data_IF_279107522940
#
_entry.id   IF_279107522940
#
_cell.length_a   1.000
_cell.length_b   1.000
_cell.length_c   1.000
_cell.angle_alpha   90.00
_cell.angle_beta   90.00
_cell.angle_gamma   90.00
#
_symmetry.space_group_name_H-M   'P 1'
#
loop_
_entity.id
_entity.type
_entity.pdbx_description
1 polymer ?
#
# COMPACT_ATOMS: atom_id res chain seq x y z
N UNK A 1 -1.40 5.62 10.81
CA UNK A 1 -1.07 6.39 12.00
C UNK A 1 -0.69 5.32 12.90
N UNK A 2 0.98 5.71 13.07
CA UNK A 2 1.31 5.19 14.38
C UNK A 2 1.60 6.06 15.62
N UNK A 3 0.59 5.95 16.23
CA UNK A 3 0.80 6.69 17.23
C UNK A 3 1.93 6.06 18.16
N UNK A 4 2.88 6.58 18.36
CA UNK A 4 4.03 6.22 19.26
C UNK A 4 3.19 7.21 20.72
N UNK A 5 2.95 6.03 21.83
CA UNK A 5 2.72 6.39 22.76
C UNK A 5 3.58 7.15 23.94
N UNK A 6 3.58 8.35 23.55
CA UNK A 6 4.89 9.51 24.41
C UNK A 6 4.32 9.44 25.99
N UNK A 7 4.07 9.12 26.53
CA UNK A 7 3.81 8.50 27.76
C UNK A 7 4.11 7.77 28.88
N UNK A 8 4.72 7.70 29.68
CA UNK A 8 5.99 7.14 30.54
C UNK A 8 5.30 5.87 30.92
N UNK A 9 4.57 5.05 30.09
CA UNK A 9 3.92 3.78 31.19
C UNK A 9 4.46 2.52 29.97
N UNK A 10 5.54 2.69 29.22
CA UNK A 10 5.99 1.79 28.48
C UNK A 10 5.45 1.02 27.43
N UNK A 11 4.16 1.49 26.90
CA UNK A 11 3.75 0.78 25.60
C UNK A 11 4.51 1.99 24.55
N UNK A 12 5.01 0.87 23.50
CA UNK A 12 5.75 1.15 22.59
C UNK A 12 4.61 1.60 20.85
N UNK A 13 3.41 0.81 20.66
CA UNK A 13 2.55 1.09 19.93
C UNK A 13 1.36 -0.11 19.99
N UNK A 14 0.19 0.77 19.39
CA UNK A 14 -1.42 0.15 20.14
C UNK A 14 -1.82 0.11 18.62
N UNK A 15 -2.37 -0.36 17.79
CA UNK A 15 -3.96 -1.44 17.05
C UNK A 15 -4.79 0.44 16.95
N UNK A 16 -4.93 0.82 18.04
CA UNK A 16 -5.94 1.63 18.50
C UNK A 16 -7.95 0.60 18.23
N UNK A 17 -7.68 0.09 18.88
CA UNK A 17 -8.55 -0.80 19.05
C UNK A 17 -9.18 -1.05 20.30
N UNK A 18 -8.87 0.34 21.48
CA UNK A 18 -9.34 0.73 22.63
C UNK A 18 -10.76 0.78 22.34
N UNK A 19 -11.67 -0.15 23.69
CA UNK A 19 -12.81 -0.12 24.24
C UNK A 19 -13.88 -0.80 22.69
N UNK A 20 -13.19 -1.86 21.40
CA UNK A 20 -14.00 -2.54 20.91
C UNK A 20 -13.69 -3.93 21.08
N UNK A 21 -14.00 -4.69 20.99
CA UNK A 21 -14.38 -6.51 21.25
C UNK A 21 -13.15 -7.47 20.09
N UNK A 22 -12.32 -7.09 20.28
CA UNK A 22 -11.16 -8.42 19.58
C UNK A 22 -11.58 -9.48 19.71
N UNK A 23 -12.02 -10.31 18.84
CA UNK A 23 -11.77 -11.62 19.19
C UNK A 23 -11.15 -12.86 19.01
N UNK A 24 -10.24 -12.04 18.23
CA UNK A 24 -8.61 -13.12 18.10
C UNK A 24 -7.67 -12.12 17.13
N UNK A 25 -6.35 -12.69 17.21
CA UNK A 25 -5.14 -12.16 16.34
C UNK A 25 -5.03 -13.06 15.47
N UNK A 26 -4.89 -12.88 14.11
CA UNK A 26 -5.03 -13.95 13.14
C UNK A 26 -3.99 -13.63 12.11
N UNK A 27 -2.80 -14.34 12.16
CA UNK A 27 -1.59 -14.25 10.62
C UNK A 27 -2.15 -14.99 9.39
N UNK A 28 -2.69 -14.29 8.78
CA UNK A 28 -2.93 -14.99 7.32
C UNK A 28 -2.25 -15.44 6.36
N UNK A 29 -2.23 -16.56 5.74
CA UNK A 29 -1.26 -17.19 4.52
C UNK A 29 -0.55 -15.83 3.57
N UNK A 30 -1.70 -15.07 3.41
CA UNK A 30 -0.78 -13.96 2.85
C UNK A 30 0.14 -12.98 3.48
N UNK A 31 0.53 -13.16 4.91
CA UNK A 31 1.36 -12.19 6.02
C UNK A 31 0.37 -11.27 6.62
N UNK A 32 -0.84 -10.99 6.07
CA UNK A 32 -1.63 -9.94 6.58
C UNK A 32 -2.18 -10.33 7.92
N UNK A 33 -1.59 -9.54 9.08
CA UNK A 33 -1.83 -9.78 10.52
C UNK A 33 -3.49 -9.04 10.92
N UNK A 34 -4.32 -10.12 10.94
CA UNK A 34 -5.97 -9.35 11.41
C UNK A 34 -6.39 -9.09 12.45
N UNK A 35 -7.04 -8.58 13.07
CA UNK A 35 -7.90 -8.44 14.33
C UNK A 35 -9.38 -8.53 14.13
N UNK A 36 -10.24 -9.48 14.15
CA UNK A 36 -11.67 -9.52 14.08
C UNK A 36 -12.31 -8.87 15.30
N UNK A 37 -13.36 -8.52 15.39
CA UNK A 37 -14.12 -8.13 15.90
C UNK A 37 -15.12 -9.02 16.73
N UNK A 38 -15.92 -9.16 17.49
CA UNK A 38 -16.90 -10.04 17.57
C UNK A 38 -18.47 -10.44 16.65
N UNK A 39 -18.50 -9.20 15.34
CA UNK A 39 -19.66 -9.22 14.44
C UNK A 39 -18.87 -9.49 13.29
N UNK A 40 -17.71 -10.16 13.69
CA UNK A 40 -17.12 -10.40 12.07
C UNK A 40 -16.61 -9.32 11.45
N UNK A 41 -16.94 -8.08 11.44
CA UNK A 41 -15.97 -7.52 10.86
C UNK A 41 -13.99 -7.41 11.48
N UNK A 42 -13.71 -6.20 10.13
CA UNK A 42 -11.83 -6.28 10.86
C UNK A 42 -11.76 -5.44 11.27
N UNK A 43 -11.24 -5.16 13.04
CA UNK A 43 -11.15 -4.16 13.31
C UNK A 43 -10.30 -3.09 12.96
N UNK A 44 -9.00 -3.85 12.73
CA UNK A 44 -7.21 -3.55 12.39
C UNK A 44 -7.07 -4.73 11.61
N UNK A 45 -6.01 -4.19 10.87
CA UNK A 45 -4.88 -5.10 9.75
C UNK A 45 -3.98 -4.97 9.61
N UNK A 46 -2.85 -5.24 9.22
CA UNK A 46 -1.78 -4.73 9.23
C UNK A 46 -1.44 -4.34 7.73
N UNK A 47 -1.84 -4.93 6.35
CA UNK A 47 -2.25 -4.51 5.31
C UNK A 47 -2.76 -2.77 4.22
N UNK A 48 -3.32 -2.38 5.86
CA UNK A 48 -3.99 -0.92 5.91
C UNK A 48 -2.82 0.10 6.18
N UNK A 49 -1.81 -0.28 6.49
CA UNK A 49 -0.54 0.15 7.10
C UNK A 49 0.98 0.07 6.42
N UNK A 50 0.92 0.07 5.27
CA UNK A 50 2.55 -0.04 4.63
C UNK A 50 3.02 0.57 5.16
N UNK A 51 4.66 0.54 4.70
CA UNK A 51 5.88 1.26 5.53
C UNK A 51 6.51 1.89 4.00
N UNK A 52 7.54 0.28 3.92
CA UNK A 52 8.17 0.22 2.48
C UNK A 52 8.18 -0.69 1.20
N UNK A 53 7.35 -1.63 1.68
CA UNK A 53 7.29 -2.61 0.85
C UNK A 53 5.29 -2.73 0.48
N UNK A 54 5.50 -3.01 -0.76
CA UNK A 54 4.06 -3.38 -0.73
C UNK A 54 3.94 -4.91 -0.78
N UNK A 55 2.90 -5.64 -0.70
CA UNK A 55 3.04 -7.17 -0.44
C UNK A 55 1.83 -7.83 -1.76
N UNK A 56 1.86 -9.25 -2.03
CA UNK A 56 1.19 -9.87 -2.60
C UNK A 56 -0.39 -9.79 -1.76
N UNK A 57 -1.29 -9.70 -2.00
CA UNK A 57 -2.53 -9.89 -1.95
C UNK A 57 -2.92 -8.46 -1.10
N UNK A 58 -2.13 -7.25 -0.90
CA UNK A 58 -2.60 -6.21 -0.19
C UNK A 58 -2.99 -5.02 -1.32
N UNK A 59 -4.10 -4.52 -0.87
CA UNK A 59 -4.58 -3.36 -1.72
C UNK A 59 -4.14 -2.18 -1.77
N UNK A 60 -3.06 -1.13 -2.36
CA UNK A 60 -2.57 -0.03 -2.14
C UNK A 60 -3.67 0.82 -2.37
N UNK A 61 -4.46 1.68 -1.71
CA UNK A 61 -5.26 2.71 -1.79
C UNK A 61 -4.59 4.36 -2.28
N UNK A 62 -5.76 4.65 -2.51
CA UNK A 62 -5.46 6.41 -2.38
C UNK A 62 -5.30 6.77 -0.53
N UNK A 63 -4.28 7.25 0.04
CA UNK A 63 -4.54 7.81 0.81
C UNK A 63 -3.10 6.78 1.82
N UNK A 64 -2.76 5.82 1.14
CA UNK A 64 -2.07 5.10 1.62
C UNK A 64 -0.76 5.75 0.91
N UNK A 65 0.45 5.25 1.90
CA UNK A 65 1.93 5.75 1.22
C UNK A 65 2.92 4.54 1.66
N UNK A 66 4.05 4.11 0.45
CA UNK A 66 5.16 3.60 0.87
C UNK A 66 6.57 4.40 0.79
N UNK A 67 7.49 4.52 2.28
CA UNK A 67 8.20 5.23 2.02
C UNK A 67 9.61 4.48 2.35
N UNK A 68 10.52 5.04 1.58
CA UNK A 68 11.85 4.55 1.90
C UNK A 68 12.74 5.07 2.75
N UNK A 69 13.62 4.76 3.42
CA UNK A 69 13.95 4.58 4.34
C UNK A 69 14.85 5.60 4.65
N UNK A 70 14.70 6.79 5.62
CA UNK A 70 15.54 7.56 5.43
C UNK A 70 17.08 7.95 4.90
N UNK A 71 17.83 8.92 4.65
CA UNK A 71 18.84 8.93 4.49
C UNK A 71 20.16 9.76 4.91
N UNK A 72 20.74 10.27 5.31
CA UNK A 72 21.74 10.87 6.31
C UNK A 72 21.62 12.33 6.65
N UNK A 73 20.41 13.14 5.91
CA UNK A 73 20.01 14.01 6.13
C UNK A 73 18.43 13.71 5.98
N UNK A 74 17.73 12.46 6.44
CA UNK A 74 16.62 12.71 7.04
C UNK A 74 15.59 12.80 5.60
N UNK A 75 15.78 12.61 4.55
CA UNK A 75 15.31 12.63 3.16
C UNK A 75 14.61 10.73 2.64
N UNK A 76 13.67 10.99 2.47
CA UNK A 76 13.16 9.85 2.31
C UNK A 76 12.26 10.28 0.70
N UNK A 77 11.79 9.33 0.13
CA UNK A 77 11.42 9.23 -1.04
C UNK A 77 9.94 8.42 -0.52
N UNK A 78 8.61 8.85 -1.27
CA UNK A 78 7.15 8.10 -0.57
C UNK A 78 6.49 7.87 -1.75
N UNK A 79 6.17 6.85 -2.28
CA UNK A 79 5.28 6.70 -3.19
C UNK A 79 3.50 6.85 -3.06
N UNK A 80 2.43 7.31 -3.43
CA UNK A 80 1.13 7.92 -3.30
C UNK A 80 0.11 7.89 -4.57
N UNK A 81 -0.61 7.06 -4.28
CA UNK A 81 -1.77 7.62 -4.97
C UNK A 81 -2.97 8.67 -4.85
N UNK A 82 -2.80 9.65 -5.64
CA UNK A 82 -3.19 11.06 -5.45
C UNK A 82 -3.85 12.01 -6.43
N UNK A 83 -5.11 11.94 -6.72
CA UNK A 83 -6.09 12.52 -7.65
C UNK A 83 -6.07 11.74 -8.86
N UNK A 84 -5.98 10.17 -8.90
CA UNK A 84 -6.48 9.46 -9.95
C UNK A 84 -5.02 8.91 -10.99
N UNK A 85 -3.27 9.42 -10.05
CA UNK A 85 -2.60 9.21 -10.48
C UNK A 85 -1.70 8.68 -9.34
N UNK A 86 -0.51 7.16 -9.70
CA UNK A 86 0.54 7.07 -8.87
C UNK A 86 1.57 8.17 -8.85
N UNK A 87 2.44 8.28 -8.18
CA UNK A 87 3.20 9.57 -7.82
C UNK A 87 4.32 9.29 -7.24
N UNK A 88 5.87 9.25 -7.27
CA UNK A 88 6.56 9.13 -6.56
C UNK A 88 7.24 10.64 -6.01
N UNK A 89 7.11 11.00 -5.07
CA UNK A 89 7.64 12.14 -4.26
C UNK A 89 9.21 11.74 -4.20
N UNK A 90 10.10 12.84 -4.05
CA UNK A 90 11.35 12.73 -2.90
C UNK A 90 10.57 13.75 -1.73
N UNK A 91 10.95 13.05 -0.88
CA UNK A 91 10.09 13.93 0.73
C UNK A 91 10.63 14.65 1.07
N UNK A 92 11.42 16.34 0.30
CA UNK A 92 11.74 17.47 0.84
C UNK A 92 10.18 18.56 1.78
N UNK A 93 10.62 19.45 2.67
CA UNK A 93 10.01 19.93 3.06
C UNK A 93 8.86 20.78 2.39
N UNK A 94 8.81 21.05 0.96
CA UNK A 94 8.00 21.01 -0.32
C UNK A 94 7.72 19.77 -0.72
N UNK A 95 7.06 19.29 -0.43
CA UNK A 95 7.63 16.96 -1.43
C UNK A 95 7.17 17.69 -2.97
N UNK A 96 8.54 17.49 -4.08
CA UNK A 96 8.43 17.55 -5.66
C UNK A 96 8.05 16.29 -6.30
N UNK A 97 7.72 16.23 -6.86
CA UNK A 97 7.18 14.82 -7.79
C UNK A 97 8.76 14.58 -8.95
N UNK A 98 8.67 13.59 -8.09
CA UNK A 98 9.98 12.81 -9.17
C UNK A 98 9.27 11.99 -10.64
N UNK A 99 8.51 11.00 -10.00
CA UNK A 99 7.86 10.35 -11.32
C UNK A 99 6.89 10.34 -11.02
N UNK A 100 5.93 10.07 -12.59
CA UNK A 100 3.81 9.73 -12.51
C UNK A 100 4.02 8.81 -13.26
N UNK A 101 3.24 8.08 -13.17
CA UNK A 101 2.52 7.00 -13.71
C UNK A 101 1.52 7.64 -14.59
N UNK A 102 1.21 8.62 -14.86
CA UNK A 102 0.81 9.31 -16.14
C UNK A 102 1.34 9.35 -16.91
N UNK A 103 2.54 9.56 -16.64
CA UNK A 103 3.32 10.03 -18.14
C UNK A 103 4.27 8.65 -18.49
N UNK A 104 4.02 7.06 -17.75
CA UNK A 104 4.41 6.16 -18.33
C UNK A 104 4.07 5.94 -19.55
N UNK A 105 4.81 5.56 -20.24
CA UNK A 105 4.68 4.74 -21.86
C UNK A 105 4.63 3.51 -22.02
N UNK A 106 5.01 2.87 -20.97
CA UNK A 106 4.96 1.17 -21.22
C UNK A 106 3.59 0.52 -20.61
N UNK A 107 2.84 1.58 -20.11
CA UNK A 107 1.34 1.13 -20.09
C UNK A 107 0.37 0.26 -20.95
N UNK A 108 -0.22 -1.34 -20.47
CA UNK A 108 -0.58 -2.04 -21.38
C UNK A 108 -1.75 -1.51 -21.19
N UNK A 109 -2.70 -1.30 -22.47
CA UNK A 109 -3.82 -0.92 -23.20
C UNK A 109 -3.82 0.69 -22.84
N UNK A 110 -3.42 1.49 -23.86
CA UNK A 110 -3.53 2.43 -23.71
C UNK A 110 -4.79 3.14 -24.35
N UNK A 111 -6.07 2.43 -24.41
CA UNK A 111 -7.78 2.64 -24.58
C UNK A 111 -8.51 3.27 -23.59
N UNK A 112 -7.71 2.58 -22.17
CA UNK A 112 -8.76 2.63 -21.30
C UNK A 112 -8.40 4.02 -20.16
N UNK A 113 -8.77 5.19 -20.62
CA UNK A 113 -9.33 6.46 -19.71
C UNK A 113 -10.14 6.26 -18.15
N UNK A 114 -9.32 6.42 -17.41
CA UNK A 114 -9.40 6.24 -15.62
C UNK A 114 -8.65 6.80 -14.96
N UNK A 115 -9.22 6.87 -14.02
CA UNK A 115 -8.45 7.85 -12.40
C UNK A 115 -7.69 6.15 -11.75
N UNK A 116 -6.62 6.28 -11.64
CA UNK A 116 -5.90 5.40 -10.73
C UNK A 116 -7.14 5.43 -9.25
N UNK A 117 -7.17 4.47 -8.53
CA UNK A 117 -7.64 4.54 -6.91
C UNK A 117 -6.91 3.41 -6.33
N UNK A 118 -7.17 2.73 -6.82
CA UNK A 118 -6.13 1.56 -6.01
C UNK A 118 -5.15 0.87 -7.22
N UNK A 119 -4.12 0.12 -6.46
CA UNK A 119 -2.86 -0.87 -6.93
C UNK A 119 -2.67 -1.97 -5.96
N UNK A 120 -2.75 -3.21 -6.91
CA UNK A 120 -2.20 -4.59 -6.18
C UNK A 120 -1.44 -5.12 -7.13
N UNK A 121 -0.56 -6.15 -6.40
CA UNK A 121 0.79 -6.90 -6.63
C UNK A 121 -0.19 -8.23 -7.17
N UNK A 122 -0.09 -8.92 -8.56
CA UNK A 122 -0.68 -10.06 -9.18
C UNK A 122 -0.17 -11.17 -9.80
N UNK A 123 0.40 -11.59 -9.44
CA UNK A 123 1.61 -12.79 -9.78
C UNK A 123 2.78 -11.83 -10.59
N UNK A 124 3.02 -11.77 -11.52
CA UNK A 124 3.96 -10.76 -12.31
C UNK A 124 4.04 -9.67 -13.06
N UNK A 125 2.90 -9.39 -12.18
CA UNK A 125 1.95 -7.80 -13.14
C UNK A 125 1.69 -7.05 -11.67
N UNK A 126 2.16 -5.37 -11.78
CA UNK A 126 1.21 -4.51 -10.86
C UNK A 126 -0.01 -3.95 -11.71
N UNK A 127 -1.13 -4.25 -11.22
CA UNK A 127 -2.24 -4.44 -11.70
C UNK A 127 -2.89 -2.81 -10.74
N UNK A 128 -3.80 -2.01 -11.94
CA UNK A 128 -3.82 -0.28 -11.30
C UNK A 128 -5.43 -0.72 -11.63
N UNK A 129 -6.87 -0.36 -10.62
CA UNK A 129 -8.01 -0.27 -10.98
C UNK A 129 -9.09 0.94 -10.04
N UNK A 130 -9.84 1.18 -11.17
CA UNK A 130 -10.65 2.54 -10.62
C UNK A 130 -11.30 2.04 -9.41
N UNK A 131 -12.22 3.49 -9.08
CA UNK A 131 -13.36 3.29 -8.05
C UNK A 131 -14.03 2.10 -8.04
N UNK A 132 -14.53 1.46 -9.02
CA UNK A 132 -15.23 0.15 -9.32
C UNK A 132 -14.62 -1.04 -9.34
N UNK A 133 -13.02 -1.24 -9.22
CA UNK A 133 -12.25 -2.24 -9.22
C UNK A 133 -12.09 -2.96 -10.50
N UNK A 134 -12.43 -2.13 -11.90
CA UNK A 134 -12.20 -2.13 -13.13
C UNK A 134 -10.44 -2.14 -13.31
N UNK A 135 -10.00 -3.05 -13.45
CA UNK A 135 -8.70 -2.92 -14.09
C UNK A 135 -8.47 -1.92 -15.22
N UNK A 136 -7.59 -1.11 -15.17
CA UNK A 136 -7.45 -0.18 -15.85
C UNK A 136 -6.06 -0.40 -17.16
N UNK A 137 -5.10 -0.81 -16.16
CA UNK A 137 -3.81 -1.17 -16.80
C UNK A 137 -2.89 -2.09 -15.94
N UNK A 138 -2.19 -2.96 -16.45
CA UNK A 138 -1.00 -3.38 -15.46
C UNK A 138 0.36 -2.91 -16.12
N UNK A 139 1.40 -3.10 -15.19
CA UNK A 139 2.83 -2.89 -15.70
C UNK A 139 3.26 -4.58 -14.95
N UNK A 140 3.73 -5.34 -16.70
CA UNK A 140 4.51 -6.37 -16.22
C UNK A 140 5.77 -6.43 -16.13
N UNK A 141 6.58 -6.90 -14.97
CA UNK A 141 7.92 -6.79 -14.49
C UNK A 141 8.41 -7.77 -14.71
N UNK A 142 8.24 -8.95 -15.02
CA UNK A 142 8.38 -10.34 -15.16
C UNK A 142 8.05 -11.11 -16.39
N UNK A 143 8.58 -12.29 -16.97
CA UNK A 143 8.01 -12.97 -17.61
C UNK A 143 7.36 -14.74 -16.94
N UNK A 144 7.38 -14.32 -15.79
CA UNK A 144 7.43 -15.54 -15.17
C UNK A 144 5.68 -15.29 -14.41
N UNK A 145 5.09 -15.88 -15.49
CA UNK A 145 3.59 -15.71 -14.77
C UNK A 145 3.20 -16.90 -13.43
N UNK A 146 4.04 -17.57 -12.85
CA UNK A 146 2.81 -18.67 -11.76
C UNK A 146 2.90 -17.35 -10.84
N UNK A 147 1.50 -18.26 -10.11
CA UNK A 147 0.06 -17.39 -9.33
C UNK A 147 0.92 -17.76 -8.25
N UNK A 148 1.75 -18.90 -8.29
CA UNK A 148 2.56 -18.80 -6.39
C UNK A 148 4.08 -17.91 -6.57
N UNK A 149 4.30 -17.33 -7.70
CA UNK A 149 5.65 -16.90 -7.42
C UNK A 149 5.21 -15.11 -6.60
N UNK A 150 6.47 -15.50 -5.35
CA UNK A 150 6.09 -14.27 -4.38
C UNK A 150 7.14 -13.39 -5.07
N UNK A 151 6.25 -11.78 -5.59
CA UNK A 151 7.25 -10.89 -5.79
C UNK A 151 6.64 -9.35 -4.88
N UNK A 152 7.94 -8.71 -3.96
CA UNK A 152 7.72 -7.64 -3.28
C UNK A 152 8.31 -6.51 -4.25
N UNK A 153 7.62 -5.79 -4.00
CA UNK A 153 7.83 -3.85 -4.04
C UNK A 153 8.37 -3.27 -3.22
N UNK A 154 9.19 -2.54 -3.43
CA UNK A 154 10.45 -1.73 -2.19
C UNK A 154 10.50 -0.37 -2.73
#
# INVERSE_FOLDING_TARGET
MYSKSDRGDGVAWTTGTDGERVTSMELMDSGNLVLPGDNGSILWQSFSYPMDALLPGQDFVEGMRLKSFPNKNYLYNYLEIKSGDLILYAGYKTPQAYWSLANESRKTNNSVNGKVHSASLVSNSWNFYDQNRVLLWRFIFSDNSDPNAMWAMF
#
